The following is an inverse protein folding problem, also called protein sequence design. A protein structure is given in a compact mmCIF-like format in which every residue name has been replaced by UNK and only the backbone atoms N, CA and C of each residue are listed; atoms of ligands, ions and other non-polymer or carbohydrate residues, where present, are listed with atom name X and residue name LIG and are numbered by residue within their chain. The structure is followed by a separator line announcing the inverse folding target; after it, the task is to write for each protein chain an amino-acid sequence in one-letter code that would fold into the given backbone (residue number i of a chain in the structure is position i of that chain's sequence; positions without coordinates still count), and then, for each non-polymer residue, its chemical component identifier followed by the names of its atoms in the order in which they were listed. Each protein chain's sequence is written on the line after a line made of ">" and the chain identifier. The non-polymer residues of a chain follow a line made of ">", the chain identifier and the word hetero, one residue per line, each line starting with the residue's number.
data_IF_849719962847
#
_entry.id   IF_849719962847
#
_cell.length_a   1.000
_cell.length_b   1.000
_cell.length_c   1.000
_cell.angle_alpha   90.00
_cell.angle_beta   90.00
_cell.angle_gamma   90.00
#
_symmetry.space_group_name_H-M   'P 1'
#
loop_
_entity.id
_entity.type
_entity.pdbx_description
1 polymer ?
#
# COMPACT_ATOMS: atom_id res chain seq x y z
N UNK A 1 7.95 -29.40 6.53
CA UNK A 1 6.65 -29.23 6.95
C UNK A 1 6.35 -28.71 5.56
N UNK A 2 5.71 -28.78 4.69
CA UNK A 2 5.13 -28.63 3.48
C UNK A 2 5.10 -27.14 3.47
N UNK A 3 5.22 -26.66 2.69
CA UNK A 3 5.57 -25.08 2.80
C UNK A 3 3.59 -24.90 1.79
N UNK A 4 2.97 -23.81 2.75
CA UNK A 4 1.66 -23.53 2.12
C UNK A 4 1.70 -22.98 0.66
N UNK A 5 0.76 -23.56 0.13
CA UNK A 5 0.70 -23.07 -1.81
C UNK A 5 1.12 -21.53 -2.06
N UNK A 6 0.59 -20.63 -0.99
CA UNK A 6 0.55 -19.22 -0.42
C UNK A 6 1.52 -18.47 -0.91
N UNK A 7 3.03 -19.60 0.10
CA UNK A 7 3.82 -19.17 0.83
C UNK A 7 5.05 -19.06 -0.22
N UNK A 8 5.09 -19.67 -1.48
CA UNK A 8 5.91 -19.86 -2.35
C UNK A 8 6.17 -18.69 -3.30
N UNK A 9 7.56 -18.84 -3.53
CA UNK A 9 8.17 -18.36 -4.73
C UNK A 9 7.17 -18.12 -5.86
N UNK A 10 6.81 -16.52 -6.36
CA UNK A 10 6.35 -16.63 -7.79
C UNK A 10 7.62 -17.20 -8.93
N UNK A 11 7.19 -17.85 -9.97
CA UNK A 11 8.39 -17.37 -11.06
C UNK A 11 8.80 -16.68 -11.28
N UNK A 12 8.43 -15.13 -11.15
CA UNK A 12 9.45 -14.12 -11.16
C UNK A 12 10.04 -13.33 -9.98
N UNK A 13 9.56 -13.70 -8.80
CA UNK A 13 10.47 -13.60 -7.80
C UNK A 13 11.78 -14.92 -7.84
N UNK A 14 11.14 -15.99 -8.47
CA UNK A 14 12.51 -17.16 -9.09
C UNK A 14 13.76 -16.75 -9.68
N UNK A 15 13.19 -15.97 -10.94
CA UNK A 15 13.95 -15.46 -11.92
C UNK A 15 14.69 -13.82 -11.74
N UNK A 16 13.98 -13.55 -11.09
CA UNK A 16 14.64 -12.21 -10.42
C UNK A 16 16.24 -12.91 -9.44
N UNK A 17 15.91 -14.02 -8.50
CA UNK A 17 17.15 -14.31 -7.87
C UNK A 17 18.03 -15.13 -8.30
N UNK A 18 17.66 -15.81 -10.07
CA UNK A 18 18.57 -16.76 -10.45
C UNK A 18 19.54 -15.71 -10.79
N UNK A 19 18.92 -14.64 -11.90
CA UNK A 19 19.47 -13.40 -12.45
C UNK A 19 20.58 -12.97 -11.42
N UNK A 20 20.49 -12.57 -9.89
CA UNK A 20 21.36 -12.21 -9.21
C UNK A 20 22.38 -13.35 -8.96
N UNK A 21 21.72 -14.48 -9.26
CA UNK A 21 23.15 -15.43 -8.40
C UNK A 21 23.95 -15.75 -9.81
N UNK A 22 23.94 -15.57 -11.15
CA UNK A 22 24.22 -15.94 -12.44
C UNK A 22 25.50 -14.93 -12.10
N UNK A 23 25.50 -13.69 -11.73
CA UNK A 23 26.01 -12.03 -11.65
C UNK A 23 26.31 -11.80 -12.71
N UNK A 24 25.59 -11.69 -13.71
CA UNK A 24 25.75 -11.19 -14.94
C UNK A 24 24.92 -9.82 -14.76
N UNK A 25 26.31 -8.91 -14.72
CA UNK A 25 25.48 -7.49 -15.08
C UNK A 25 25.41 -7.18 -16.84
N UNK A 26 24.36 -6.53 -16.14
CA UNK A 26 24.04 -4.83 -17.28
C UNK A 26 24.58 -4.13 -17.31
N UNK A 27 25.69 -3.57 -18.46
CA UNK A 27 25.95 -2.32 -18.75
C UNK A 27 24.52 -1.68 -19.42
N UNK A 28 24.39 -0.53 -18.86
CA UNK A 28 23.43 0.35 -18.90
C UNK A 28 23.55 0.53 -20.78
N UNK A 29 22.65 1.04 -21.81
CA UNK A 29 22.92 1.67 -23.06
C UNK A 29 23.60 2.91 -23.48
N UNK A 30 24.19 3.10 -21.75
CA UNK A 30 25.12 5.13 -21.76
C UNK A 30 24.26 5.25 -20.43
N UNK A 31 25.34 6.61 -20.36
CA UNK A 31 25.22 7.53 -18.96
C UNK A 31 23.36 8.29 -19.90
N UNK A 32 22.58 8.25 -18.98
CA UNK A 32 21.23 9.19 -19.34
C UNK A 32 20.74 10.68 -18.60
N UNK A 33 20.04 10.99 -18.46
CA UNK A 33 20.07 12.34 -17.71
C UNK A 33 18.34 12.71 -17.43
N UNK A 34 17.99 12.70 -16.58
CA UNK A 34 16.43 13.36 -16.07
C UNK A 34 16.43 15.14 -16.02
N UNK A 35 15.66 15.33 -16.86
CA UNK A 35 15.52 16.98 -16.98
C UNK A 35 14.73 17.16 -15.58
N UNK A 36 15.37 18.19 -14.49
CA UNK A 36 14.73 18.84 -13.49
C UNK A 36 13.58 19.04 -13.46
N UNK A 37 12.56 19.73 -14.75
CA UNK A 37 11.25 19.67 -14.76
C UNK A 37 10.35 18.66 -15.08
N UNK A 38 10.73 17.56 -14.91
CA UNK A 38 10.33 15.98 -14.55
C UNK A 38 9.47 16.25 -13.10
N UNK A 39 10.52 16.78 -12.17
CA UNK A 39 10.26 16.69 -10.90
C UNK A 39 9.28 18.00 -10.62
N UNK A 40 10.07 19.25 -11.39
CA UNK A 40 9.64 21.03 -10.97
C UNK A 40 8.57 21.74 -11.74
N UNK A 41 7.77 21.43 -12.87
CA UNK A 41 7.15 21.83 -13.72
C UNK A 41 6.32 21.27 -13.24
N UNK A 42 4.92 22.89 -12.93
CA UNK A 42 3.69 22.31 -12.44
C UNK A 42 2.56 21.89 -13.14
N UNK A 43 2.54 22.56 -14.64
CA UNK A 43 1.56 21.63 -15.46
C UNK A 43 1.65 20.58 -16.11
N UNK A 44 3.46 19.82 -15.59
CA UNK A 44 3.53 17.97 -15.64
C UNK A 44 3.18 17.60 -14.32
N UNK A 45 2.85 18.49 -13.31
CA UNK A 45 2.38 17.71 -12.17
C UNK A 45 0.67 17.84 -12.25
N UNK A 46 0.08 18.83 -12.69
CA UNK A 46 -1.36 18.58 -12.96
C UNK A 46 -1.93 17.62 -14.16
N UNK A 47 -0.73 17.58 -14.92
CA UNK A 47 -1.27 16.25 -15.83
C UNK A 47 -0.99 15.26 -15.18
N UNK A 48 0.19 14.69 -14.35
CA UNK A 48 0.69 13.51 -13.54
C UNK A 48 -1.09 13.52 -12.75
N UNK A 49 -1.47 14.36 -11.81
CA UNK A 49 -2.86 14.42 -10.86
C UNK A 49 -3.97 13.90 -12.14
N UNK A 50 -4.36 14.79 -13.54
CA UNK A 50 -5.55 14.34 -14.11
C UNK A 50 -5.14 12.72 -14.74
N UNK A 51 -4.02 12.30 -14.78
CA UNK A 51 -3.52 11.18 -15.83
C UNK A 51 -3.82 10.20 -15.24
N UNK A 52 -2.84 10.17 -13.63
CA UNK A 52 -2.49 8.59 -12.94
C UNK A 52 -3.31 8.98 -12.12
N UNK A 53 -3.67 10.28 -10.83
CA UNK A 53 -4.09 9.83 -9.78
C UNK A 53 -5.29 10.06 -9.61
N UNK A 54 -6.29 10.63 -10.74
CA UNK A 54 -7.63 10.91 -11.00
C UNK A 54 -8.02 9.29 -11.83
N UNK A 55 -7.08 8.57 -12.21
CA UNK A 55 -7.64 7.27 -13.02
C UNK A 55 -7.01 5.92 -12.97
N UNK A 56 -6.10 5.97 -12.47
CA UNK A 56 -5.82 4.36 -12.43
C UNK A 56 -5.63 4.14 -10.49
N UNK A 57 -5.85 2.62 -10.27
CA UNK A 57 -6.01 2.65 -8.85
C UNK A 57 -4.77 2.36 -8.29
N UNK A 58 -5.26 3.13 -6.80
CA UNK A 58 -4.08 3.42 -5.98
C UNK A 58 -4.16 2.44 -4.53
N UNK A 59 -3.21 1.66 -4.01
CA UNK A 59 -3.21 1.22 -2.65
C UNK A 59 -4.01 2.73 -1.54
N UNK A 60 -4.54 2.21 -0.98
CA UNK A 60 -4.93 3.37 0.05
C UNK A 60 -4.75 2.55 1.78
N UNK A 61 -4.18 1.63 1.76
CA UNK A 61 -3.75 0.98 3.27
C UNK A 61 -3.63 -0.81 2.83
N UNK A 62 -2.94 -1.35 3.61
CA UNK A 62 -2.85 -2.89 3.99
C UNK A 62 -4.29 -3.18 4.22
N UNK A 63 -4.47 -4.60 4.14
CA UNK A 63 -5.79 -4.97 4.87
C UNK A 63 -5.64 -5.03 6.42
N UNK A 64 -4.49 -4.99 6.78
CA UNK A 64 -4.37 -5.14 8.45
C UNK A 64 -5.00 -3.85 9.05
N UNK A 65 -4.83 -2.94 8.71
CA UNK A 65 -5.48 -1.61 9.20
C UNK A 65 -6.90 -1.63 10.00
N UNK A 66 -7.43 -3.02 8.58
CA UNK A 66 -8.62 -3.52 9.75
C UNK A 66 -9.17 -4.69 9.61
N UNK A 67 -8.46 -5.08 10.76
CA UNK A 67 -7.91 -6.51 10.85
C UNK A 67 -9.67 -7.30 11.19
N UNK A 68 -10.47 -6.50 11.98
CA UNK A 68 -12.16 -7.40 12.04
C UNK A 68 -13.00 -6.93 11.07
N UNK A 69 -13.89 -7.36 11.13
CA UNK A 69 -15.31 -7.16 11.01
C UNK A 69 -15.63 -5.84 11.90
N UNK A 70 -16.59 -4.72 10.98
CA UNK A 70 -17.19 -3.84 11.25
C UNK A 70 -16.36 -2.89 11.76
N UNK A 71 -15.10 -2.49 11.34
CA UNK A 71 -13.90 -1.64 11.50
C UNK A 71 -14.52 -0.47 10.68
N UNK A 72 -14.02 1.02 11.04
CA UNK A 72 -13.72 1.91 10.43
C UNK A 72 -13.17 2.86 10.56
N UNK A 73 -12.47 4.12 9.29
CA UNK A 73 -10.80 4.65 10.09
C UNK A 73 -11.44 5.82 8.49
N UNK A 74 -11.17 6.97 8.82
CA UNK A 74 -11.01 8.36 8.14
C UNK A 74 -9.23 8.09 7.54
N UNK A 75 -9.68 8.04 6.21
CA UNK A 75 -8.22 8.68 5.34
C UNK A 75 -8.51 9.84 4.17
N UNK A 76 -7.85 11.35 4.75
CA UNK A 76 -7.60 12.71 3.97
C UNK A 76 -6.63 12.70 3.18
N UNK A 77 -5.54 11.75 3.25
CA UNK A 77 -4.13 12.07 2.18
C UNK A 77 -4.26 12.30 0.75
N UNK A 78 -5.53 11.76 0.58
CA UNK A 78 -5.62 11.74 -1.34
C UNK A 78 -6.23 13.33 -1.21
N UNK A 79 -6.75 14.13 -0.23
CA UNK A 79 -7.37 15.83 -0.91
C UNK A 79 -8.61 15.23 -0.87
N UNK A 80 -9.51 13.95 -0.35
CA UNK A 80 -10.83 14.13 -0.24
C UNK A 80 -11.16 13.24 1.28
N UNK A 81 -12.18 13.95 1.35
CA UNK A 81 -12.70 12.99 3.05
C UNK A 81 -13.01 11.64 2.47
N UNK A 82 -12.31 10.25 2.32
CA UNK A 82 -12.77 8.71 2.85
C UNK A 82 -12.94 8.70 3.68
N UNK A 83 -13.38 7.59 3.57
CA UNK A 83 -13.69 6.51 4.88
C UNK A 83 -13.89 4.83 4.50
N UNK A 84 -12.77 4.36 4.94
CA UNK A 84 -12.29 3.03 4.45
C UNK A 84 -13.05 2.22 5.90
N UNK A 85 -13.43 1.13 5.38
CA UNK A 85 -14.59 -0.28 6.45
C UNK A 85 -14.26 -1.47 5.99
N UNK A 86 -14.36 -1.90 6.98
CA UNK A 86 -14.65 -3.30 6.92
C UNK A 86 -15.92 -3.82 7.60
N UNK A 87 -16.78 -4.41 6.34
CA UNK A 87 -18.32 -4.94 6.98
C UNK A 87 -18.36 -6.10 7.78
N UNK A 88 -19.49 -6.73 7.88
CA UNK A 88 -19.66 -7.90 9.04
C UNK A 88 -19.54 -8.59 8.01
N UNK A 89 -19.42 -9.26 6.96
CA UNK A 89 -18.90 -10.38 6.08
C UNK A 89 -17.46 -10.49 5.79
N UNK A 90 -16.72 -9.67 6.72
CA UNK A 90 -15.29 -8.89 6.32
C UNK A 90 -14.71 -8.48 4.83
N UNK A 91 -15.68 -7.66 4.08
CA UNK A 91 -15.38 -7.02 2.72
C UNK A 91 -14.93 -5.61 3.02
N UNK A 92 -13.51 -4.98 2.65
CA UNK A 92 -13.41 -4.04 2.97
C UNK A 92 -13.86 -3.17 1.88
N UNK A 93 -14.12 -1.66 2.33
CA UNK A 93 -14.79 -0.99 0.81
C UNK A 93 -14.21 0.57 1.76
N UNK A 94 -14.12 1.35 0.57
CA UNK A 94 -14.00 3.00 0.29
C UNK A 94 -15.56 3.69 -0.16
N UNK A 95 -15.86 4.99 1.04
CA UNK A 95 -17.00 5.59 0.70
C UNK A 95 -15.90 7.01 0.69
N UNK A 96 -17.09 7.68 0.34
CA UNK A 96 -16.88 9.46 0.80
C UNK A 96 -17.25 9.13 2.24
N UNK A 97 -16.52 9.96 2.87
CA UNK A 97 -16.47 10.34 4.58
C UNK A 97 -17.84 11.73 4.51
N UNK A 98 -19.22 11.34 4.00
CA UNK A 98 -20.08 12.15 3.54
C UNK A 98 -21.61 11.84 3.96
N UNK A 99 -22.50 11.90 4.83
CA UNK A 99 -23.88 12.00 4.82
C UNK A 99 -24.36 12.01 3.72
N UNK A 100 -25.02 11.25 3.30
CA UNK A 100 -26.29 11.43 2.22
C UNK A 100 -27.12 12.31 2.64
N UNK A 101 -27.36 12.74 3.63
CA UNK A 101 -28.52 14.03 4.18
C UNK A 101 -28.08 15.24 4.04
N UNK A 102 -27.35 15.89 4.35
CA UNK A 102 -26.90 17.18 4.27
C UNK A 102 -24.88 17.99 3.84
N UNK A 103 -24.26 16.30 3.16
CA UNK A 103 -23.19 17.02 3.37
C UNK A 103 -22.63 16.41 4.75
N UNK A 104 -22.77 16.26 5.91
CA UNK A 104 -21.90 16.65 7.21
C UNK A 104 -20.88 15.04 6.83
N UNK A 105 -19.74 15.23 7.11
CA UNK A 105 -18.29 14.37 7.67
C UNK A 105 -18.95 13.49 8.94
N UNK A 106 -18.99 12.08 8.65
CA UNK A 106 -19.72 11.02 9.17
C UNK A 106 -18.97 10.77 10.22
N UNK A 107 -17.43 10.51 10.00
CA UNK A 107 -16.37 10.14 11.04
C UNK A 107 -15.47 11.13 11.16
N UNK A 108 -14.60 11.38 12.44
CA UNK A 108 -13.71 12.65 12.33
C UNK A 108 -12.27 11.80 13.28
N UNK A 109 -10.96 12.33 13.24
CA UNK A 109 -9.91 11.54 13.50
C UNK A 109 -9.21 10.39 13.17
N UNK A 110 -8.00 10.11 13.09
CA UNK A 110 -7.41 9.26 12.38
C UNK A 110 -7.22 7.91 12.88
N UNK A 111 -7.95 7.34 13.98
CA UNK A 111 -7.67 5.89 14.45
C UNK A 111 -8.70 4.94 13.98
N UNK A 112 -8.09 3.93 13.91
CA UNK A 112 -8.95 2.79 13.26
C UNK A 112 -10.23 2.37 14.84
N UNK A 113 -11.68 2.17 14.70
CA UNK A 113 -12.53 2.50 15.59
C UNK A 113 -13.52 1.11 14.83
N UNK A 114 -13.97 0.31 16.31
CA UNK A 114 -15.41 -0.63 15.76
C UNK A 114 -16.31 0.31 15.89
N UNK A 115 -16.94 -0.04 14.52
CA UNK A 115 -18.10 0.75 13.62
C UNK A 115 -19.27 -0.23 13.13
N UNK A 116 -19.91 -1.07 13.87
CA UNK A 116 -21.25 -1.69 13.54
C UNK A 116 -22.34 -1.12 13.07
N UNK A 117 -22.26 0.32 13.17
CA UNK A 117 -23.02 1.18 12.89
C UNK A 117 -22.36 3.24 12.83
N UNK A 118 -22.14 3.70 11.42
CA UNK A 118 -22.00 4.97 11.54
C UNK A 118 -22.90 5.86 11.17
N UNK A 119 -22.95 6.64 13.12
CA UNK A 119 -24.16 7.64 13.26
C UNK A 119 -23.78 9.00 13.07
N UNK A 120 -24.53 9.48 11.77
CA UNK A 120 -23.91 11.27 11.09
C UNK A 120 -24.33 11.97 12.64
N UNK A 121 -23.11 12.79 13.16
CA UNK A 121 -23.01 13.91 14.25
C UNK A 121 -24.28 14.74 13.81
N UNK A 122 -24.75 14.98 13.05
CA UNK A 122 -26.10 16.22 12.10
C UNK A 122 -27.00 15.81 12.96
N UNK A 123 -27.90 14.85 12.38
CA UNK A 123 -29.06 14.40 12.18
C UNK A 123 -29.11 12.81 12.32
N UNK A 124 -28.54 11.94 13.31
CA UNK A 124 -28.27 10.71 13.40
C UNK A 124 -29.03 9.77 12.27
N UNK A 125 -28.71 10.18 10.98
CA UNK A 125 -28.69 9.39 9.82
C UNK A 125 -27.46 7.92 10.22
N UNK A 126 -27.77 6.72 10.22
CA UNK A 126 -26.93 6.19 10.37
C UNK A 126 -26.79 4.83 9.45
N UNK A 127 -25.77 4.59 9.27
CA UNK A 127 -25.25 3.69 7.86
C UNK A 127 -24.62 2.36 8.79
N UNK A 128 -24.56 1.54 7.96
CA UNK A 128 -23.94 0.07 8.28
C UNK A 128 -22.21 0.35 7.51
N UNK A 129 -21.53 -0.39 8.04
CA UNK A 129 -20.03 -0.63 7.48
C UNK A 129 -20.19 -1.04 5.90
N UNK A 130 -21.22 -1.32 5.35
CA UNK A 130 -21.18 -1.85 3.79
C UNK A 130 -21.15 -0.72 3.24
N UNK A 131 -21.91 0.91 4.20
CA UNK A 131 -22.33 1.56 3.39
C UNK A 131 -24.17 1.88 3.63
N UNK A 132 -24.72 0.91 3.76
CA UNK A 132 -26.00 0.74 3.71
C UNK A 132 -26.46 1.84 4.71
N UNK A 133 -27.99 2.70 4.36
CA UNK A 133 -28.97 3.61 5.60
C UNK A 133 -29.31 2.64 5.99
N UNK A 134 -29.07 2.10 6.97
CA UNK A 134 -29.94 1.64 8.57
C UNK A 134 -30.81 2.12 9.11
N UNK A 135 -30.61 3.81 9.13
CA UNK A 135 -31.64 4.21 10.02
C UNK A 135 -31.59 5.53 9.90
N UNK A 136 -32.77 6.17 9.57
CA UNK A 136 -33.05 7.63 9.93
C UNK A 136 -33.96 8.15 10.82
N UNK A 137 -34.06 9.07 11.84
CA UNK A 137 -34.68 9.76 12.81
C UNK A 137 -36.25 10.23 11.80
N UNK A 138 -37.30 9.92 12.50
CA UNK A 138 -38.54 10.27 11.74
C UNK A 138 -38.73 9.83 10.56
N UNK A 139 -38.94 8.58 10.08
CA UNK A 139 -38.78 8.44 8.51
C UNK A 139 -40.23 8.87 8.22
N UNK A 140 -41.40 8.92 9.18
CA UNK A 140 -43.01 9.46 8.71
C UNK A 140 -42.59 11.12 7.98
N UNK A 141 -41.43 11.82 8.15
CA UNK A 141 -40.88 13.16 7.53
C UNK A 141 -40.12 12.81 5.97
N UNK A 142 -40.25 11.96 5.66
CA UNK A 142 -39.71 11.90 4.04
C UNK A 142 -40.50 10.95 3.11
N UNK A 143 -42.18 11.11 3.17
CA UNK A 143 -42.53 10.68 2.49
C UNK A 143 -41.84 10.17 1.17
N UNK A 144 -42.12 8.11 0.94
CA UNK A 144 -41.32 8.16 -0.92
C UNK A 144 -39.72 7.80 -0.49
N UNK A 145 -39.31 7.93 0.24
CA UNK A 145 -37.83 7.82 0.19
C UNK A 145 -37.82 6.86 0.63
N UNK A 146 -36.71 5.81 -0.53
CA UNK A 146 -36.28 4.49 -0.55
C UNK A 146 -34.76 4.45 0.10
N UNK A 147 -34.55 4.00 0.93
CA UNK A 147 -33.37 4.39 1.51
C UNK A 147 -32.38 3.39 1.56
N UNK A 148 -32.76 2.66 -0.06
CA UNK A 148 -31.86 1.55 -0.66
C UNK A 148 -31.06 3.20 -1.49
N UNK A 149 -31.62 3.49 -1.92
CA UNK A 149 -31.22 4.97 -2.82
C UNK A 149 -30.12 5.67 -2.21
N UNK A 150 -29.95 5.66 -0.75
CA UNK A 150 -29.46 6.89 -0.05
C UNK A 150 -28.58 6.14 1.14
N UNK A 151 -27.84 5.01 0.50
CA UNK A 151 -26.46 4.31 0.93
C UNK A 151 -25.47 5.66 0.97
N UNK A 152 -24.23 5.43 1.36
CA UNK A 152 -23.09 5.85 1.32
C UNK A 152 -22.29 5.88 -0.22
N UNK A 153 -21.91 7.05 -0.48
CA UNK A 153 -21.31 7.27 -1.79
C UNK A 153 -20.19 6.24 -1.98
N UNK A 154 -20.08 4.93 -2.90
CA UNK A 154 -18.65 4.16 -2.98
C UNK A 154 -17.67 4.91 -3.93
N UNK A 155 -16.68 4.80 -3.72
CA UNK A 155 -15.21 4.48 -4.48
C UNK A 155 -15.20 3.45 -4.98
N UNK A 156 -14.51 2.78 -6.11
CA UNK A 156 -14.32 1.33 -7.08
C UNK A 156 -13.14 1.27 -5.92
N UNK A 157 -13.37 -0.18 -5.13
CA UNK A 157 -12.42 -0.78 -4.79
C UNK A 157 -12.46 -2.14 -4.69
N UNK A 158 -11.01 -2.64 -4.50
CA UNK A 158 -10.69 -3.88 -4.43
C UNK A 158 -9.57 -4.40 -3.02
N UNK A 159 -9.78 -5.73 -2.92
CA UNK A 159 -9.09 -6.29 -1.70
C UNK A 159 -8.50 -7.09 -2.64
N UNK A 160 -6.83 -6.89 -2.56
CA UNK A 160 -6.36 -8.07 -2.96
C UNK A 160 -4.17 -8.07 -3.09
N UNK A 161 -4.15 -9.38 -2.39
CA UNK A 161 -2.61 -9.40 -2.30
C UNK A 161 -2.12 -8.86 -0.46
N UNK A 162 -3.30 -9.11 -0.05
CA UNK A 162 -3.30 -8.23 1.74
C UNK A 162 -3.32 -6.73 1.51
N UNK A 163 -3.80 -6.23 0.31
CA UNK A 163 -3.83 -4.51 0.08
C UNK A 163 -5.44 -4.29 -0.02
N UNK A 164 -5.11 -3.39 0.49
CA UNK A 164 -7.03 -2.24 0.04
C UNK A 164 -6.68 -1.06 -1.34
N UNK A 165 -7.14 -1.36 -2.52
CA UNK A 165 -7.00 -0.63 -3.56
C UNK A 165 -8.25 0.03 -3.91
N UNK A 166 -8.14 1.63 -4.27
CA UNK A 166 -9.37 2.37 -4.45
C UNK A 166 -9.20 2.84 -6.12
N UNK A 167 -9.99 3.80 -6.95
CA UNK A 167 -10.09 4.16 -7.86
C UNK A 167 -10.78 5.58 -7.71
N UNK A 168 -10.35 6.65 -8.00
CA UNK A 168 -11.83 8.07 -8.69
C UNK A 168 -12.33 7.65 -9.60
N UNK A 169 -11.61 6.61 -10.79
CA UNK A 169 -12.67 6.71 -11.94
C UNK A 169 -13.59 5.46 -11.70
N UNK A 170 -14.94 5.81 -11.93
CA UNK A 170 -15.75 4.59 -11.64
C UNK A 170 -15.52 3.76 -12.84
N UNK A 171 -14.66 3.39 -13.54
CA UNK A 171 -14.56 2.53 -14.35
C UNK A 171 -13.43 1.67 -14.58
N UNK A 172 -12.48 2.15 -13.66
CA UNK A 172 -11.20 1.71 -13.56
C UNK A 172 -11.16 0.37 -13.21
N UNK A 173 -9.99 0.06 -14.02
CA UNK A 173 -9.70 -1.79 -13.95
C UNK A 173 -8.84 -2.12 -12.75
N UNK A 174 -8.68 -2.88 -12.00
CA UNK A 174 -8.24 -3.23 -11.33
C UNK A 174 -7.30 -4.68 -11.52
N UNK A 175 -7.53 -5.27 -13.11
CA UNK A 175 -6.30 -6.18 -13.18
C UNK A 175 -4.98 -6.59 -12.74
N UNK A 176 -4.78 -5.16 -12.86
CA UNK A 176 -3.15 -5.30 -11.94
C UNK A 176 -3.10 -5.50 -10.69
N UNK A 177 -3.79 -5.56 -9.87
CA UNK A 177 -4.32 -5.59 -8.60
C UNK A 177 -4.17 -6.94 -8.36
N UNK A 178 -5.08 -7.86 -9.32
CA UNK A 178 -5.35 -9.11 -8.72
C UNK A 178 -4.05 -9.76 -9.34
N UNK A 179 -3.52 -9.54 -10.80
CA UNK A 179 -2.35 -9.92 -10.98
C UNK A 179 -1.06 -9.96 -10.35
N UNK A 180 -0.81 -8.76 -9.31
CA UNK A 180 0.57 -8.57 -8.63
C UNK A 180 -0.40 -9.77 -7.11
N UNK A 181 -1.37 -9.93 -6.57
CA UNK A 181 -1.75 -10.60 -5.93
C UNK A 181 -0.90 -11.77 -5.00
N UNK A 182 -0.50 -12.46 -6.06
CA UNK A 182 0.45 -13.61 -6.13
C UNK A 182 1.68 -13.34 -5.29
N UNK A 183 1.95 -12.11 -5.74
CA UNK A 183 3.43 -11.57 -5.37
C UNK A 183 3.39 -11.48 -3.75
N UNK A 184 2.17 -10.66 -3.01
CA UNK A 184 1.83 -11.09 -2.09
C UNK A 184 1.96 -11.49 -0.99
N UNK A 185 0.94 -12.67 -1.79
CA UNK A 185 0.53 -14.09 -0.91
C UNK A 185 1.53 -14.94 -0.75
N UNK A 186 2.74 -14.66 -1.63
CA UNK A 186 4.09 -15.32 -1.08
C UNK A 186 4.66 -14.94 -0.11
N UNK A 187 4.35 -13.37 0.45
CA UNK A 187 5.13 -13.54 1.62
C UNK A 187 4.18 -13.23 2.84
N UNK A 188 2.76 -14.00 2.45
CA UNK A 188 1.29 -13.86 3.38
C UNK A 188 1.25 -12.83 3.97
N UNK A 189 1.30 -11.82 3.13
CA UNK A 189 0.69 -10.48 3.58
C UNK A 189 -0.36 -10.15 4.12
N UNK A 190 -1.32 -10.55 3.85
CA UNK A 190 -2.93 -11.06 3.77
C UNK A 190 -3.06 -10.92 5.47
N UNK A 191 -2.28 -11.84 5.98
CA UNK A 191 -1.49 -12.79 7.37
C UNK A 191 -1.16 -11.80 8.59
N UNK A 192 -0.51 -10.56 8.09
CA UNK A 192 0.52 -9.96 8.79
C UNK A 192 -0.23 -8.96 9.99
N UNK A 193 0.27 -8.84 10.80
CA UNK A 193 -0.12 -7.77 11.69
C UNK A 193 0.18 -6.29 11.63
N UNK A 194 -0.27 -5.19 11.48
CA UNK A 194 0.04 -3.66 11.69
C UNK A 194 1.06 -3.39 12.95
N UNK A 195 1.65 -3.45 12.84
CA UNK A 195 2.67 -3.10 14.31
C UNK A 195 2.85 -1.16 14.06
N UNK A 196 2.85 -0.70 13.20
CA UNK A 196 3.65 0.88 12.96
C UNK A 196 2.94 1.46 12.06
N UNK A 197 1.98 2.55 12.32
CA UNK A 197 1.68 3.47 11.29
C UNK A 197 2.27 4.81 11.77
N UNK A 198 2.74 5.81 10.64
CA UNK A 198 2.81 6.94 10.56
C UNK A 198 2.80 7.78 9.55
N UNK A 199 2.53 8.69 9.58
CA UNK A 199 2.17 10.05 8.17
C UNK A 199 3.44 10.96 8.40
N UNK A 200 3.89 11.63 7.20
CA UNK A 200 5.02 12.12 7.00
C UNK A 200 4.59 13.06 6.30
N UNK A 201 5.12 14.33 6.25
CA UNK A 201 5.04 15.53 5.41
C UNK A 201 6.47 15.87 4.94
N UNK A 202 6.81 15.17 3.46
CA UNK A 202 8.03 14.96 2.79
C UNK A 202 8.47 16.50 1.78
N UNK A 203 9.07 17.21 2.04
CA UNK A 203 9.08 18.65 1.07
C UNK A 203 9.45 17.90 -0.18
N UNK A 204 9.02 17.00 -1.38
CA UNK A 204 9.49 16.75 -2.05
C UNK A 204 8.84 16.34 -3.47
N UNK A 205 8.68 15.92 -4.45
CA UNK A 205 7.67 15.57 -5.51
C UNK A 205 8.03 14.19 -5.16
N UNK A 206 6.68 13.74 -5.56
CA UNK A 206 6.56 12.02 -5.34
C UNK A 206 7.57 11.08 -6.11
N UNK A 207 7.67 11.49 -7.32
CA UNK A 207 8.42 11.14 -8.23
C UNK A 207 10.14 10.76 -7.55
N UNK A 208 10.54 11.88 -7.12
CA UNK A 208 11.95 11.70 -6.37
C UNK A 208 12.01 10.77 -5.17
N UNK A 209 10.96 10.37 -4.02
CA UNK A 209 10.38 9.28 -3.25
C UNK A 209 10.49 8.04 -3.93
N UNK A 210 9.88 7.94 -5.22
CA UNK A 210 9.76 6.90 -6.33
C UNK A 210 11.11 6.23 -6.35
N UNK A 211 12.25 7.16 -7.11
CA UNK A 211 13.12 7.26 -7.56
C UNK A 211 14.29 6.42 -6.26
N UNK A 212 14.32 6.71 -5.33
CA UNK A 212 15.00 6.52 -4.29
C UNK A 212 15.07 4.77 -3.78
N UNK A 213 14.09 4.33 -4.92
CA UNK A 213 13.72 3.06 -4.63
C UNK A 213 14.11 2.04 -6.12
N UNK A 214 13.92 3.00 -6.89
CA UNK A 214 14.58 1.89 -8.36
C UNK A 214 15.81 1.60 -8.41
N UNK A 215 16.41 1.73 -7.28
CA UNK A 215 18.19 1.73 -7.24
C UNK A 215 18.96 0.90 -5.52
N UNK A 216 19.82 0.55 -5.30
CA UNK A 216 20.62 0.50 -4.29
C UNK A 216 22.09 0.94 -4.24
N UNK A 217 22.27 1.70 -5.30
CA UNK A 217 23.19 2.88 -5.28
C UNK A 217 23.81 3.29 -4.40
N UNK A 218 22.77 3.93 -3.93
CA UNK A 218 22.66 5.12 -2.30
C UNK A 218 22.81 4.18 -1.11
N UNK A 219 22.50 2.82 -0.76
CA UNK A 219 22.08 2.20 0.16
C UNK A 219 23.91 2.15 1.02
N UNK A 220 24.55 1.84 0.15
CA UNK A 220 26.01 1.78 1.35
C UNK A 220 26.74 3.15 1.76
N UNK A 221 26.66 3.96 0.97
CA UNK A 221 26.50 5.29 1.29
C UNK A 221 25.82 6.18 2.08
N UNK A 222 24.70 6.26 1.84
CA UNK A 222 23.27 6.89 2.22
C UNK A 222 23.29 6.49 3.85
N UNK A 223 23.14 4.68 3.61
CA UNK A 223 22.87 4.29 5.27
C UNK A 223 23.74 3.09 5.64
N UNK A 224 25.14 3.79 5.84
CA UNK A 224 26.53 3.46 6.04
C UNK A 224 26.21 3.46 7.47
N UNK A 225 25.33 3.98 8.62
CA UNK A 225 25.31 3.92 9.97
C UNK A 225 24.12 3.11 10.53
N UNK A 226 23.25 2.45 9.29
CA UNK A 226 22.30 1.67 9.68
C UNK A 226 22.05 -0.31 8.77
N UNK A 227 21.44 0.48 7.59
CA UNK A 227 21.37 -0.71 7.13
C UNK A 227 22.79 -1.43 5.87
N UNK A 228 23.29 -0.65 5.66
CA UNK A 228 24.55 -0.76 4.60
C UNK A 228 25.27 -2.20 4.86
N UNK A 229 25.52 -2.39 6.13
CA UNK A 229 26.42 -3.69 6.45
C UNK A 229 25.53 -5.08 5.98
N UNK A 230 23.92 -5.01 5.96
CA UNK A 230 23.35 -6.19 5.35
C UNK A 230 23.23 -6.42 4.02
N UNK A 231 23.28 -5.35 3.02
CA UNK A 231 24.13 -5.00 1.18
C UNK A 231 24.69 -5.39 0.65
N UNK A 232 24.81 -6.28 -0.16
CA UNK A 232 25.95 -5.86 -1.29
C UNK A 232 25.95 -4.83 -2.27
N UNK A 233 27.23 -3.88 -2.17
CA UNK A 233 27.16 -3.03 -3.16
C UNK A 233 26.48 -2.72 -4.77
N UNK A 234 25.71 -2.11 -4.95
CA UNK A 234 24.91 -2.08 -6.42
C UNK A 234 24.82 -3.70 -6.76
N UNK A 235 24.25 -4.23 -6.32
CA UNK A 235 23.43 -5.66 -6.90
C UNK A 235 21.96 -5.68 -6.34
N UNK A 236 21.65 -5.00 -7.92
CA UNK A 236 19.75 -4.91 -8.52
C UNK A 236 19.57 -5.86 -9.30
N UNK A 237 18.66 -5.79 -9.55
CA UNK A 237 17.59 -6.35 -10.83
C UNK A 237 16.32 -6.33 -10.34
N UNK A 238 15.65 -5.74 -11.63
CA UNK A 238 14.55 -5.57 -11.66
C UNK A 238 13.46 -5.51 -12.93
N UNK A 239 12.01 -6.17 -12.65
CA UNK A 239 11.11 -6.51 -13.84
C UNK A 239 9.97 -5.75 -14.15
N UNK A 240 9.42 -6.15 -14.87
CA UNK A 240 7.67 -5.51 -14.62
C UNK A 240 6.98 -6.42 -14.44
N UNK A 241 5.54 -5.96 -13.62
CA UNK A 241 4.68 -6.90 -13.59
C UNK A 241 3.38 -5.99 -14.11
N UNK A 242 3.14 -6.15 -15.35
CA UNK A 242 2.37 -4.95 -15.89
C UNK A 242 2.29 -3.93 -16.03
N UNK A 243 2.01 -3.14 -15.16
CA UNK A 243 2.18 -1.57 -14.95
C UNK A 243 3.70 -1.11 -13.90
N UNK A 244 3.62 -2.24 -12.81
CA UNK A 244 4.19 -2.50 -11.50
C UNK A 244 5.36 -2.62 -11.84
N UNK A 245 6.34 -2.59 -10.97
CA UNK A 245 7.76 -2.87 -11.22
C UNK A 245 8.68 -3.81 -10.05
N UNK A 246 8.74 -4.89 -9.73
CA UNK A 246 9.40 -5.49 -9.16
C UNK A 246 10.91 -5.43 -8.97
N UNK A 247 11.58 -5.26 -8.14
CA UNK A 247 12.80 -5.70 -7.82
C UNK A 247 13.78 -6.37 -6.63
N UNK A 248 15.04 -7.07 -7.13
CA UNK A 248 15.25 -7.86 -5.92
C UNK A 248 17.16 -7.35 -5.71
N UNK A 249 17.09 -6.98 -4.69
CA UNK A 249 18.38 -6.27 -4.02
C UNK A 249 18.75 -7.26 -3.33
N UNK A 250 20.41 -8.06 -3.86
CA UNK A 250 21.12 -9.32 -3.13
C UNK A 250 22.16 -8.36 -1.65
N UNK A 251 21.59 -9.66 -0.96
CA UNK A 251 22.27 -9.37 0.64
C UNK A 251 23.75 -10.26 0.73
N UNK A 252 24.58 -9.90 0.84
CA UNK A 252 25.91 -10.58 1.36
C UNK A 252 26.08 -11.88 0.05
N UNK A 253 27.36 -12.77 0.25
CA UNK A 253 27.86 -13.25 -0.40
C UNK A 253 26.86 -14.52 -0.27
N UNK A 254 25.97 -14.50 -0.36
CA UNK A 254 25.29 -16.36 0.20
C UNK A 254 24.60 -16.57 -0.97
N UNK A 255 24.19 -15.86 -2.03
CA UNK A 255 23.31 -15.91 -2.90
C UNK A 255 24.03 -17.17 -4.20
N UNK A 256 24.81 -17.24 -3.91
CA UNK A 256 25.92 -18.27 -4.72
C UNK A 256 25.62 -19.61 -3.66
N UNK A 257 25.36 -20.01 -2.73
CA UNK A 257 25.46 -21.14 -1.80
C UNK A 257 23.65 -21.43 -1.21
N UNK A 258 22.90 -20.90 -2.05
CA UNK A 258 21.52 -21.49 -1.31
C UNK A 258 20.70 -22.12 -2.38
N UNK A 259 19.82 -22.97 -1.26
CA UNK A 259 18.83 -23.10 -2.77
C UNK A 259 17.92 -22.27 -3.00
N UNK A 260 17.61 -21.92 -4.39
CA UNK A 260 16.89 -20.85 -4.96
C UNK A 260 15.29 -21.52 -4.55
N UNK A 261 15.02 -22.63 -4.60
CA UNK A 261 13.72 -23.06 -4.40
C UNK A 261 13.30 -22.88 -2.52
N UNK A 262 14.25 -22.71 -1.95
CA UNK A 262 13.75 -22.34 -0.54
C UNK A 262 13.68 -21.35 -0.55
N UNK A 263 12.51 -20.67 0.08
CA UNK A 263 11.44 -19.74 -0.02
C UNK A 263 12.17 -18.48 1.52
N UNK A 264 12.68 -19.53 2.39
CA UNK A 264 13.11 -19.23 3.39
C UNK A 264 14.64 -18.45 3.22
N UNK A 265 15.11 -19.29 2.71
CA UNK A 265 16.43 -19.07 2.32
C UNK A 265 16.77 -17.80 1.19
N UNK A 266 16.05 -17.73 0.26
CA UNK A 266 15.93 -16.91 -0.30
C UNK A 266 15.40 -15.51 0.32
N UNK A 267 14.19 -15.28 1.01
CA UNK A 267 13.87 -14.19 1.84
C UNK A 267 15.39 -14.05 2.82
N UNK A 268 15.92 -14.58 3.29
CA UNK A 268 17.51 -14.45 4.04
C UNK A 268 17.99 -13.28 3.28
N UNK A 269 18.70 -13.57 2.16
CA UNK A 269 19.55 -13.13 1.33
C UNK A 269 19.24 -12.58 -0.23
N UNK A 270 17.82 -12.11 -0.13
CA UNK A 270 17.69 -11.11 -1.11
C UNK A 270 16.52 -10.11 -0.27
N UNK A 271 16.32 -9.18 -0.45
CA UNK A 271 15.17 -8.00 -0.04
C UNK A 271 14.45 -7.66 -0.97
N UNK A 272 13.29 -8.18 -1.56
CA UNK A 272 12.37 -7.80 -2.71
C UNK A 272 12.02 -6.44 -2.38
N UNK A 273 11.75 -5.82 -3.26
CA UNK A 273 11.09 -4.12 -3.44
C UNK A 273 9.90 -4.22 -4.63
N UNK A 274 9.02 -3.89 -4.34
CA UNK A 274 7.87 -3.23 -5.24
C UNK A 274 7.25 -2.12 -5.44
N UNK A 275 7.35 -1.42 -6.33
CA UNK A 275 7.33 -0.08 -7.06
C UNK A 275 5.85 -0.50 -7.42
N UNK A 276 4.60 0.14 -6.85
CA UNK A 276 3.42 -0.03 -7.27
C UNK A 276 3.24 1.26 -8.27
N UNK A 277 2.76 1.22 -9.06
CA UNK A 277 2.60 2.76 -9.67
C UNK A 277 1.47 2.85 -10.04
N UNK A 278 0.38 3.87 -9.60
CA UNK A 278 1.74 5.45 -9.93
C UNK A 278 2.01 5.92 -8.59
N UNK A 279 2.13 5.36 -7.65
CA UNK A 279 2.73 5.70 -6.15
C UNK A 279 2.99 4.86 -4.43
N UNK A 280 3.27 4.02 -5.04
CA UNK A 280 3.46 3.21 -3.61
C UNK A 280 4.55 1.88 -3.76
N UNK A 281 5.62 2.00 -2.35
CA UNK A 281 6.76 1.65 -2.92
C UNK A 281 6.33 -0.13 -1.19
N UNK A 282 6.58 -0.96 -1.68
CA UNK A 282 6.97 -2.07 -0.69
C UNK A 282 8.09 -2.67 -0.72
N UNK A 283 8.82 -2.90 0.84
CA UNK A 283 9.70 -3.04 1.03
C UNK A 283 9.30 -4.75 1.96
N UNK A 284 9.73 -5.90 1.34
CA UNK A 284 10.01 -7.15 1.99
C UNK A 284 10.98 -6.95 2.19
N UNK A 285 11.02 -6.79 3.56
CA UNK A 285 12.37 -7.50 4.42
C UNK A 285 12.33 -8.90 4.80
N UNK A 286 13.36 -9.44 5.72
CA UNK A 286 13.40 -10.86 5.76
C UNK A 286 12.24 -11.27 6.91
N UNK A 287 11.97 -10.08 7.73
CA UNK A 287 11.21 -10.23 8.97
C UNK A 287 10.11 -9.00 9.33
N UNK A 288 9.82 -8.31 8.89
CA UNK A 288 8.67 -7.27 8.25
C UNK A 288 8.95 -6.77 7.18
N UNK A 289 7.52 -6.23 6.46
CA UNK A 289 7.12 -5.33 5.57
C UNK A 289 7.19 -4.06 6.10
N UNK A 290 7.57 -3.12 4.80
CA UNK A 290 7.53 -1.85 5.03
C UNK A 290 6.66 -1.44 3.64
N UNK A 291 5.61 -0.62 3.98
CA UNK A 291 4.33 -0.26 2.81
C UNK A 291 4.34 1.43 3.20
N UNK A 292 4.68 1.94 1.68
CA UNK A 292 4.43 3.28 1.82
C UNK A 292 3.46 3.18 0.65
N UNK A 293 2.94 4.51 1.21
CA UNK A 293 1.43 5.22 0.29
C UNK A 293 1.51 6.34 0.36
N UNK A 294 2.68 6.87 -1.09
CA UNK A 294 2.24 8.50 -1.82
C UNK A 294 1.49 9.13 -1.51
N UNK A 295 1.15 10.05 -1.36
CA UNK A 295 -0.11 11.28 -1.52
C UNK A 295 0.26 12.50 -2.02
N UNK A 296 0.50 12.74 -2.86
CA UNK A 296 1.37 14.02 -3.93
C UNK A 296 0.33 15.14 -3.59
N UNK A 297 0.51 16.19 -2.42
CA UNK A 297 -0.23 17.16 -2.41
C UNK A 297 0.20 18.65 -3.37
N UNK A 298 1.25 18.29 -3.86
CA UNK A 298 2.03 19.40 -4.63
C UNK A 298 3.21 19.60 -4.94
N UNK A 299 4.05 20.02 -6.19
CA UNK A 299 5.20 20.02 -7.26
C UNK A 299 6.14 19.52 -5.89
N UNK A 300 6.44 20.32 -5.01
CA UNK A 300 7.61 19.89 -3.95
C UNK A 300 6.74 19.50 -2.68
N UNK A 301 5.75 18.81 -2.52
CA UNK A 301 5.14 18.20 -1.13
C UNK A 301 4.35 17.12 -1.33
N UNK A 302 4.93 16.08 -0.67
CA UNK A 302 3.92 14.40 -1.15
C UNK A 302 4.00 14.03 0.66
N UNK A 303 2.95 13.54 1.00
CA UNK A 303 2.65 12.97 1.90
C UNK A 303 3.00 11.80 1.84
N UNK A 304 3.57 10.64 2.85
CA UNK A 304 3.80 9.37 2.81
C UNK A 304 3.03 9.31 3.84
N UNK A 305 2.00 7.77 3.99
CA UNK A 305 1.60 7.29 4.67
C UNK A 305 2.41 5.89 4.93
N UNK A 306 2.99 5.32 6.26
CA UNK A 306 4.52 4.59 6.62
C UNK A 306 3.53 3.24 7.18
N UNK A 307 3.50 2.21 7.04
CA UNK A 307 2.99 1.23 7.46
C UNK A 307 3.78 -0.18 7.71
N UNK A 308 4.48 -0.59 8.94
CA UNK A 308 5.30 -1.51 9.17
C UNK A 308 4.31 -2.65 9.90
N UNK A 309 4.24 -3.38 9.19
CA UNK A 309 3.56 -5.16 9.04
C UNK A 309 4.38 -6.13 9.44
N UNK A 310 4.25 -6.37 10.08
CA UNK A 310 4.89 -8.06 11.01
C UNK A 310 3.90 -9.07 10.63
N UNK A 311 5.10 -9.89 10.88
CA UNK A 311 4.05 -11.84 10.74
C UNK A 311 2.79 -12.07 11.87
N UNK A 312 3.11 -11.23 13.23
CA UNK A 312 2.05 -11.60 13.75
C UNK A 312 2.14 -10.74 15.02
N UNK A 313 1.54 -10.03 15.85
CA UNK A 313 0.59 -9.40 16.93
C UNK A 313 2.25 -9.58 18.05
N UNK A 314 2.73 -8.79 18.85
CA UNK A 314 4.05 -9.13 19.60
C UNK A 314 2.95 -9.93 21.03
N UNK A 315 4.00 -10.67 21.50
CA UNK A 315 2.94 -11.57 22.73
C UNK A 315 4.09 -10.80 23.82
N UNK A 316 4.66 -10.16 23.84
CA UNK A 316 5.58 -9.81 25.20
C UNK A 316 5.84 -8.52 24.69
N UNK A 317 6.09 -7.84 26.13
CA UNK A 317 6.78 -6.48 26.08
C UNK A 317 8.28 -6.20 25.45
N UNK A 318 9.28 -7.91 25.39
CA UNK A 318 10.52 -8.29 24.46
C UNK A 318 10.25 -7.69 23.07
N UNK A 319 9.25 -8.58 22.82
CA UNK A 319 8.88 -8.68 21.50
C UNK A 319 8.66 -6.75 20.88
N UNK A 320 7.79 -6.55 21.55
CA UNK A 320 7.32 -4.77 21.02
C UNK A 320 8.55 -4.51 21.43
N UNK A 321 9.44 -4.34 22.17
CA UNK A 321 10.86 -3.56 22.24
C UNK A 321 11.79 -3.90 20.74
N UNK A 322 11.81 -4.98 20.47
CA UNK A 322 12.17 -5.39 19.24
C UNK A 322 11.78 -4.62 18.20
N UNK A 323 10.34 -4.56 17.69
CA UNK A 323 10.12 -4.18 16.75
C UNK A 323 10.05 -2.52 16.89
N UNK A 324 10.25 -1.96 18.20
CA UNK A 324 10.67 -0.81 18.27
C UNK A 324 11.51 0.48 17.71
N UNK A 325 12.73 -0.78 17.93
CA UNK A 325 13.98 -0.43 17.43
C UNK A 325 14.06 -0.15 15.74
#
# INVERSE_FOLDING_TARGET
>A
MDMPIRQRPTQGQLDLARTIATGRSSEGVGVTTVPAAVYTDPARFAAEQARLFDRLPQVIAPSALLPEPNMAVTHDGFGMPLLLTRDKKGEAHVFWNVCRHRGTRLVEGGEVQKAPRITCPYHAWTYLADGALAAMPRPDTFPGLDKATHGLKPLPSREAGGLIWFARDEQADFSDADALAPEFDAFDLAGHHLFRRRLHDVPANWKLIMDAFLESYHVQRLHAATIARFFTDGITVADRVGIHQRSAVGRTDYLARIDHEDWGALRAVITFAYQLFPATIMIMSPDYVNLMVLMPQAVGRTLVEDFMLIPQAPKSAEEIEHWEK
#
